data_IF_348504814703
#
_entry.id   IF_348504814703
#
_cell.length_a   1.000
_cell.length_b   1.000
_cell.length_c   1.000
_cell.angle_alpha   90.00
_cell.angle_beta   90.00
_cell.angle_gamma   90.00
#
_symmetry.space_group_name_H-M   'P 1'
#
loop_
_entity.id
_entity.type
_entity.pdbx_description
1 polymer ?
#
# COMPACT_ATOMS: atom_id res chain seq x y z
N UNK A 1 -23.10 5.34 16.61
CA UNK A 1 -22.79 5.86 14.61
C UNK A 1 -21.29 6.76 15.17
N UNK A 2 -20.16 6.34 14.05
CA UNK A 2 -19.14 7.41 14.26
C UNK A 2 -19.31 8.85 14.29
N UNK A 3 -18.39 9.59 14.81
CA UNK A 3 -18.86 11.09 14.58
C UNK A 3 -17.65 11.39 13.55
N UNK A 4 -17.92 13.15 12.67
CA UNK A 4 -16.56 13.11 12.07
C UNK A 4 -15.18 12.83 12.56
N UNK A 5 -15.38 13.76 13.96
CA UNK A 5 -13.96 13.96 14.78
C UNK A 5 -13.58 12.26 15.28
N UNK A 6 -14.02 11.51 15.65
CA UNK A 6 -13.71 10.04 15.60
C UNK A 6 -12.99 9.55 13.69
N UNK A 7 -13.70 9.60 13.06
CA UNK A 7 -13.51 9.00 11.84
C UNK A 7 -12.26 9.65 11.66
N UNK A 8 -12.04 11.33 11.68
CA UNK A 8 -11.28 11.59 11.34
C UNK A 8 -9.65 11.26 12.44
N UNK A 9 -9.78 11.25 14.25
CA UNK A 9 -8.96 10.64 14.56
C UNK A 9 -8.60 9.41 14.26
N UNK A 10 -8.70 8.65 13.10
CA UNK A 10 -8.76 7.16 12.91
C UNK A 10 -7.85 7.44 11.37
N UNK A 11 -8.28 8.12 10.74
CA UNK A 11 -7.56 8.05 9.19
C UNK A 11 -6.76 9.06 9.11
N UNK A 12 -6.46 10.23 9.86
CA UNK A 12 -5.06 11.38 9.95
C UNK A 12 -3.87 10.50 10.40
N UNK A 13 -3.52 9.50 11.55
CA UNK A 13 -2.56 9.39 11.43
C UNK A 13 -2.14 8.19 10.72
N UNK A 14 -3.01 7.74 10.06
CA UNK A 14 -2.66 6.30 9.06
C UNK A 14 -2.47 7.95 7.75
N UNK A 15 -2.89 8.38 7.05
CA UNK A 15 -2.25 9.50 6.63
C UNK A 15 -1.20 10.15 6.52
N UNK A 16 -0.65 10.75 7.35
CA UNK A 16 0.19 10.86 7.96
C UNK A 16 1.53 9.82 8.23
N UNK A 17 1.58 8.35 8.01
CA UNK A 17 2.19 7.66 7.80
C UNK A 17 2.64 7.12 6.32
N UNK A 18 1.23 6.91 5.77
CA UNK A 18 1.87 7.06 4.13
C UNK A 18 2.34 8.06 3.30
N UNK A 19 2.06 9.41 4.04
CA UNK A 19 2.88 10.49 3.69
C UNK A 19 3.99 10.33 4.19
N UNK A 20 4.60 9.55 5.46
CA UNK A 20 6.42 9.79 5.39
C UNK A 20 7.08 8.29 4.86
N UNK A 21 6.22 7.55 4.46
CA UNK A 21 6.75 6.37 4.08
C UNK A 21 6.91 6.81 2.35
N UNK A 22 6.17 7.68 1.82
CA UNK A 22 6.79 8.04 0.63
C UNK A 22 7.60 9.28 0.44
N UNK A 23 7.59 10.08 1.53
CA UNK A 23 8.84 11.01 1.88
C UNK A 23 10.37 10.12 1.69
N UNK A 24 10.72 8.78 2.03
CA UNK A 24 11.24 7.69 2.73
C UNK A 24 11.56 6.97 0.96
N UNK A 25 10.89 6.85 0.37
CA UNK A 25 10.96 6.35 -1.06
C UNK A 25 11.62 7.92 -1.85
N UNK A 26 11.01 9.02 -1.67
CA UNK A 26 11.51 10.20 -2.71
C UNK A 26 13.28 10.33 -1.59
N UNK A 27 13.34 10.51 -0.90
CA UNK A 27 14.48 10.48 -0.60
C UNK A 27 15.55 10.09 -0.48
N UNK A 28 15.43 8.30 -0.59
CA UNK A 28 16.11 7.14 -0.87
C UNK A 28 16.79 7.02 -2.55
N UNK A 29 15.59 7.58 -3.38
CA UNK A 29 15.65 7.66 -4.59
C UNK A 29 16.76 9.11 -5.28
N UNK A 30 16.58 10.28 -4.48
CA UNK A 30 17.15 11.43 -4.18
C UNK A 30 18.54 10.79 -4.15
N UNK A 31 19.03 10.43 -2.90
CA UNK A 31 20.84 10.14 -2.38
C UNK A 31 20.84 9.09 -3.39
N UNK A 32 20.14 7.85 -3.75
CA UNK A 32 21.20 7.01 -5.06
C UNK A 32 20.99 7.80 -6.13
N UNK A 33 20.28 8.56 -6.81
CA UNK A 33 20.89 9.22 -7.96
C UNK A 33 21.82 10.26 -8.31
N UNK A 34 22.14 10.82 -6.91
CA UNK A 34 23.41 11.28 -6.60
C UNK A 34 24.71 10.67 -5.96
N UNK A 35 24.69 9.23 -6.28
CA UNK A 35 25.74 8.31 -6.51
C UNK A 35 25.93 7.93 -8.14
N UNK A 36 24.72 7.43 -8.70
CA UNK A 36 25.03 7.38 -9.92
C UNK A 36 23.66 6.73 -10.76
N UNK A 37 23.75 6.81 -11.77
CA UNK A 37 22.68 6.82 -12.77
C UNK A 37 22.57 5.25 -12.62
N UNK A 38 23.17 4.10 -12.40
CA UNK A 38 23.67 2.61 -12.25
C UNK A 38 22.49 2.31 -11.03
N UNK A 39 23.35 3.25 -9.87
CA UNK A 39 22.85 2.77 -8.57
C UNK A 39 21.15 3.31 -8.51
N UNK A 40 21.04 4.35 -8.78
CA UNK A 40 19.18 4.24 -9.07
C UNK A 40 18.58 3.41 -9.99
N UNK A 41 19.06 2.95 -11.26
CA UNK A 41 18.34 1.97 -12.06
C UNK A 41 18.04 0.30 -11.25
N UNK A 42 19.52 0.01 -10.76
CA UNK A 42 19.61 -1.10 -9.53
C UNK A 42 18.66 -1.20 -8.46
N UNK A 43 18.54 0.10 -8.40
CA UNK A 43 17.44 0.07 -6.47
C UNK A 43 16.03 0.41 -6.77
N UNK A 44 15.83 0.70 -7.84
CA UNK A 44 14.88 0.74 -9.03
C UNK A 44 13.91 -0.39 -8.66
N UNK A 45 14.78 -1.38 -10.00
CA UNK A 45 14.43 -2.70 -9.97
C UNK A 45 14.35 -3.68 -8.43
N UNK A 46 15.48 -3.57 -8.14
CA UNK A 46 15.68 -4.54 -6.64
C UNK A 46 14.02 -4.09 -5.76
N UNK A 47 13.92 -2.07 -5.64
CA UNK A 47 12.58 -1.77 -4.80
C UNK A 47 11.86 -2.37 -5.58
N UNK A 48 11.60 -2.48 -6.68
CA UNK A 48 10.44 -3.25 -7.24
C UNK A 48 9.88 -4.77 -6.93
N UNK A 49 11.16 -5.52 -7.26
CA UNK A 49 10.67 -6.91 -6.29
C UNK A 49 10.43 -7.02 -5.15
N UNK A 50 11.09 -6.36 -4.22
CA UNK A 50 10.67 -5.93 -2.65
C UNK A 50 9.05 -5.89 -2.63
N UNK A 51 8.87 -4.98 -3.30
CA UNK A 51 7.43 -4.36 -3.05
C UNK A 51 6.37 -5.59 -3.96
N UNK A 52 6.82 -5.94 -4.88
CA UNK A 52 5.82 -7.28 -5.24
C UNK A 52 5.51 -8.62 -4.03
N UNK A 53 6.97 -9.24 -3.74
CA UNK A 53 7.13 -9.70 -2.29
C UNK A 53 6.21 -8.91 -0.99
N UNK A 54 6.24 -7.92 -0.84
CA UNK A 54 5.96 -7.27 0.35
C UNK A 54 4.41 -7.26 0.32
N UNK A 55 3.99 -6.96 -1.21
CA UNK A 55 1.91 -7.19 -1.32
C UNK A 55 1.46 -8.33 -0.46
N UNK A 56 2.19 -9.62 -0.61
CA UNK A 56 1.58 -10.98 -0.14
C UNK A 56 1.59 -10.34 1.53
N UNK A 57 2.58 -10.31 2.18
CA UNK A 57 2.84 -9.71 3.81
C UNK A 57 1.38 -8.49 4.00
N UNK A 58 1.23 -7.97 3.18
CA UNK A 58 0.83 -6.15 3.48
C UNK A 58 -1.06 -6.82 3.21
N UNK A 59 -1.22 -7.68 2.18
CA UNK A 59 -2.53 -8.40 2.06
C UNK A 59 -2.65 -9.50 3.22
N UNK A 60 -1.93 -10.43 3.88
CA UNK A 60 -2.47 -10.79 5.02
C UNK A 60 -2.63 -9.99 5.63
N UNK A 61 -1.78 -9.19 6.07
CA UNK A 61 -2.44 -8.15 7.02
C UNK A 61 -3.14 -7.07 7.37
N UNK A 62 -3.79 -7.12 5.79
CA UNK A 62 -5.29 -6.36 5.91
C UNK A 62 -6.16 -7.50 6.38
N UNK A 63 -6.41 -8.63 5.87
CA UNK A 63 -7.11 -9.50 6.16
C UNK A 63 -7.20 -9.87 8.01
N UNK A 64 -5.90 -9.71 8.57
CA UNK A 64 -5.96 -9.85 9.81
C UNK A 64 -6.35 -9.05 10.66
N UNK A 65 -6.02 -7.58 9.76
CA UNK A 65 -6.62 -6.37 10.38
C UNK A 65 -8.50 -6.41 10.53
N UNK A 66 -9.02 -7.15 9.60
CA UNK A 66 -10.64 -7.00 10.17
C UNK A 66 -11.04 -8.05 10.54
N UNK A 67 -10.27 -9.23 10.85
CA UNK A 67 -10.69 -9.66 12.11
C UNK A 67 -10.01 -8.92 14.00
N UNK A 68 -9.15 -8.69 13.75
CA UNK A 68 -8.59 -8.12 14.59
C UNK A 68 -9.98 -6.76 15.24
N UNK A 69 -10.27 -5.99 13.78
CA UNK A 69 -11.80 -4.89 14.21
C UNK A 69 -12.86 -5.84 14.90
N UNK A 70 -13.20 -6.47 14.01
CA UNK A 70 -14.07 -7.30 14.89
C UNK A 70 -14.26 -7.81 16.01
N UNK A 71 -13.45 -8.49 16.29
CA UNK A 71 -12.85 -8.84 17.78
C UNK A 71 -13.30 -7.66 18.77
N UNK A 72 -12.17 -6.67 18.27
CA UNK A 72 -12.29 -5.35 18.96
C UNK A 72 -14.03 -4.83 19.31
N UNK A 73 -14.18 -4.63 18.14
CA UNK A 73 -15.77 -4.38 17.50
C UNK A 73 -16.98 -5.32 19.16
N UNK A 74 -16.84 -6.71 18.86
CA UNK A 74 -17.18 -7.73 19.56
C UNK A 74 -17.60 -7.74 21.36
N UNK A 75 -16.03 -6.50 21.64
CA UNK A 75 -15.79 -6.38 23.11
C UNK A 75 -14.91 -7.77 23.57
N UNK A 76 -14.53 -8.75 22.38
CA UNK A 76 -14.10 -9.88 22.96
C UNK A 76 -12.60 -9.44 22.60
N UNK A 77 -11.68 -8.62 23.72
CA UNK A 77 -10.49 -7.87 23.81
C UNK A 77 -9.61 -8.80 23.53
N UNK A 78 -9.65 -9.96 24.75
CA UNK A 78 -8.80 -11.19 24.75
C UNK A 78 -8.28 -11.83 23.58
N UNK A 79 -9.09 -11.91 22.85
CA UNK A 79 -9.08 -12.56 21.48
C UNK A 79 -8.06 -11.94 20.09
N UNK A 80 -7.83 -10.78 20.56
CA UNK A 80 -6.95 -9.91 19.82
C UNK A 80 -5.67 -10.55 19.43
N UNK A 81 -4.57 -10.61 20.80
CA UNK A 81 -3.29 -10.83 20.89
C UNK A 81 -2.94 -12.37 20.70
N UNK A 82 -3.90 -13.44 20.53
CA UNK A 82 -3.98 -14.45 19.43
C UNK A 82 -3.82 -14.72 18.07
N UNK A 83 -4.69 -13.69 17.28
CA UNK A 83 -4.51 -13.02 16.27
C UNK A 83 -3.43 -12.63 15.46
N UNK A 84 -3.27 -11.61 16.27
CA UNK A 84 -1.66 -10.88 16.06
C UNK A 84 -0.55 -11.64 16.44
N UNK A 85 -0.39 -12.66 17.39
CA UNK A 85 0.78 -13.79 17.83
C UNK A 85 0.62 -14.83 16.24
N UNK A 86 -0.49 -15.14 16.03
CA UNK A 86 -0.36 -16.61 15.05
C UNK A 86 -0.33 -15.59 13.65
N UNK A 87 -0.62 -14.37 13.43
CA UNK A 87 -0.20 -13.37 12.27
C UNK A 87 1.19 -12.98 12.50
N UNK A 88 1.82 -13.07 13.06
CA UNK A 88 3.40 -12.60 13.65
C UNK A 88 3.99 -13.99 13.40
N UNK A 89 3.90 -14.94 13.76
CA UNK A 89 4.17 -16.34 13.34
C UNK A 89 4.51 -16.85 12.47
N UNK A 90 3.29 -16.83 11.27
CA UNK A 90 2.64 -17.13 10.04
C UNK A 90 3.71 -16.44 9.07
N UNK A 91 3.83 -14.86 9.17
CA UNK A 91 4.62 -13.96 8.57
C UNK A 91 6.11 -13.80 8.72
N UNK A 92 6.36 -14.64 9.81
CA UNK A 92 7.71 -14.62 10.22
C UNK A 92 8.36 -16.10 9.62
N UNK A 93 7.62 -17.53 9.50
CA UNK A 93 7.62 -18.39 8.60
C UNK A 93 7.87 -18.21 7.60
N UNK A 94 7.03 -16.94 6.42
CA UNK A 94 6.84 -16.72 5.28
C UNK A 94 8.06 -15.73 4.64
N UNK A 95 8.24 -15.07 5.76
CA UNK A 95 9.93 -14.08 5.66
C UNK A 95 10.81 -15.20 5.17
N UNK A 96 11.41 -16.46 6.16
CA UNK A 96 11.65 -17.38 5.98
C UNK A 96 11.71 -17.84 4.55
N UNK A 97 10.81 -18.02 4.43
CA UNK A 97 10.90 -19.15 2.97
C UNK A 97 11.10 -17.95 1.32
N UNK A 98 10.67 -16.78 2.05
CA UNK A 98 10.49 -15.97 0.83
C UNK A 98 12.16 -15.51 0.83
N UNK A 99 12.73 -15.11 2.07
CA UNK A 99 14.54 -15.15 2.16
C UNK A 99 15.12 -15.77 1.34
N UNK A 100 14.48 -17.97 1.43
CA UNK A 100 15.42 -18.81 1.14
C UNK A 100 14.75 -19.09 -0.40
N UNK A 101 13.91 -18.47 -0.88
CA UNK A 101 13.50 -18.55 -2.39
C UNK A 101 14.33 -17.83 -3.32
N UNK A 102 14.18 -15.79 -2.23
CA UNK A 102 14.90 -14.90 -2.84
C UNK A 102 16.38 -15.57 -3.30
N UNK A 103 17.10 -16.22 -1.84
CA UNK A 103 18.54 -16.31 -2.39
C UNK A 103 18.68 -17.13 -3.20
N UNK A 104 17.75 -18.42 -3.81
CA UNK A 104 18.02 -19.48 -4.77
C UNK A 104 17.93 -19.10 -5.59
N UNK A 105 16.67 -18.14 -6.07
CA UNK A 105 16.21 -18.19 -7.59
C UNK A 105 16.40 -16.41 -7.71
N UNK A 106 16.50 -15.80 -6.98
CA UNK A 106 16.49 -14.18 -7.19
C UNK A 106 18.01 -13.76 -8.37
N UNK A 107 18.76 -14.27 -8.25
CA UNK A 107 19.31 -13.82 -9.41
C UNK A 107 19.05 -14.39 -10.33
N UNK A 108 18.24 -15.73 -11.09
CA UNK A 108 17.58 -16.44 -12.00
C UNK A 108 17.16 -15.08 -12.44
N UNK A 109 15.66 -14.97 -11.81
CA UNK A 109 14.41 -14.17 -11.90
C UNK A 109 15.04 -12.61 -12.28
N UNK A 110 16.52 -11.90 -12.19
CA UNK A 110 16.66 -10.48 -12.02
C UNK A 110 17.91 -10.63 -13.23
N UNK A 111 17.70 -11.93 -13.78
CA UNK A 111 18.92 -12.01 -15.25
C UNK A 111 17.29 -11.90 -16.49
N UNK A 112 16.74 -12.24 -16.04
CA UNK A 112 15.58 -12.67 -16.95
C UNK A 112 14.65 -11.03 -17.00
N UNK A 113 15.10 -10.20 -16.51
CA UNK A 113 14.11 -9.28 -15.98
C UNK A 113 15.04 -7.81 -16.56
N UNK A 114 16.25 -7.54 -16.38
CA UNK A 114 17.06 -6.85 -16.21
C UNK A 114 18.12 -7.41 -17.26
N UNK A 115 18.51 -6.42 -18.88
CA UNK A 115 19.42 -6.28 -20.02
C UNK A 115 20.53 -6.22 -19.80
N UNK A 116 21.00 -4.48 -19.09
CA UNK A 116 22.41 -4.62 -18.84
C UNK A 116 23.12 -5.26 -17.46
N UNK A 117 24.56 -5.56 -17.72
CA UNK A 117 25.37 -6.30 -16.54
C UNK A 117 25.62 -5.20 -15.52
N UNK A 118 25.32 -3.97 -15.48
CA UNK A 118 26.10 -3.32 -14.44
C UNK A 118 24.97 -3.04 -13.64
N UNK A 119 23.68 -3.20 -14.21
CA UNK A 119 22.27 -2.79 -13.56
C UNK A 119 21.68 -3.88 -12.92
N UNK A 120 22.07 -5.07 -13.62
CA UNK A 120 21.74 -6.62 -12.90
C UNK A 120 23.27 -6.63 -11.41
N UNK A 121 24.18 -6.13 -11.42
CA UNK A 121 25.25 -6.75 -10.59
C UNK A 121 24.40 -5.57 -9.50
N UNK A 122 24.78 -4.38 -9.70
CA UNK A 122 23.75 -3.37 -8.68
C UNK A 122 22.45 -3.24 -8.19
N UNK A 123 21.56 -4.17 -8.50
CA UNK A 123 19.94 -5.02 -8.29
C UNK A 123 20.61 -6.20 -7.34
N UNK A 124 21.46 -6.91 -7.62
CA UNK A 124 21.75 -8.18 -6.65
C UNK A 124 22.56 -8.01 -5.57
N UNK A 125 23.70 -6.32 -5.63
CA UNK A 125 24.34 -6.17 -4.11
C UNK A 125 22.79 -5.60 -3.67
N UNK A 126 21.99 -4.80 -4.14
CA UNK A 126 20.81 -4.16 -3.54
C UNK A 126 20.33 -5.58 -2.51
N UNK A 127 19.36 -6.34 -3.65
CA UNK A 127 19.17 -7.43 -2.82
C UNK A 127 19.13 -8.55 -1.55
N UNK A 128 20.45 -8.17 -2.00
CA UNK A 128 21.49 -9.21 -1.13
C UNK A 128 21.46 -8.47 0.24
N UNK A 129 21.60 -7.61 0.67
CA UNK A 129 20.69 -6.78 1.93
C UNK A 129 19.33 -6.60 2.28
N UNK A 130 18.59 -5.98 0.89
CA UNK A 130 17.53 -5.63 0.83
C UNK A 130 16.57 -6.91 1.63
N UNK A 131 16.77 -8.39 1.62
CA UNK A 131 16.23 -9.38 1.96
C UNK A 131 15.49 -9.39 3.34
N UNK A 132 17.19 -9.13 4.05
CA UNK A 132 17.17 -8.86 5.14
C UNK A 132 15.35 -8.34 5.52
N UNK A 133 15.09 -7.22 5.30
CA UNK A 133 14.15 -6.48 5.70
C UNK A 133 12.67 -6.93 5.55
N UNK A 134 12.58 -8.37 4.98
CA UNK A 134 11.36 -9.41 5.01
C UNK A 134 11.13 -9.70 6.35
N UNK A 135 12.06 -9.85 7.35
CA UNK A 135 11.89 -10.05 8.64
C UNK A 135 11.26 -9.15 9.21
N UNK A 136 11.43 -7.67 9.19
CA UNK A 136 11.17 -6.91 9.98
C UNK A 136 9.99 -6.23 8.67
N UNK A 137 9.44 -6.09 7.89
CA UNK A 137 8.55 -5.35 7.20
C UNK A 137 7.61 -6.06 7.40
N UNK A 138 7.81 -7.42 7.58
CA UNK A 138 6.20 -8.42 7.36
C UNK A 138 5.73 -8.38 9.13
N UNK A 139 6.45 -8.13 9.98
CA UNK A 139 6.08 -7.83 11.21
C UNK A 139 5.65 -6.49 11.73
N UNK A 140 5.82 -5.18 10.77
CA UNK A 140 5.49 -4.29 11.07
C UNK A 140 4.38 -4.09 10.45
N UNK A 141 3.83 -4.55 9.33
CA UNK A 141 2.41 -4.79 9.06
C UNK A 141 1.88 -5.46 9.78
N UNK A 142 1.81 -6.46 10.55
CA UNK A 142 1.01 -7.03 11.98
C UNK A 142 0.70 -5.94 12.91
N UNK A 143 1.81 -5.30 13.30
CA UNK A 143 1.78 -4.25 14.18
C UNK A 143 0.84 -3.17 13.65
N UNK A 144 0.78 -2.70 12.24
CA UNK A 144 -0.15 -1.56 11.49
C UNK A 144 -1.48 -2.17 11.34
N UNK A 145 -1.73 -3.22 11.11
CA UNK A 145 -2.89 -4.31 11.48
C UNK A 145 -3.30 -4.21 13.03
N UNK A 146 -2.88 -4.70 13.73
CA UNK A 146 -3.41 -4.36 15.18
C UNK A 146 -3.60 -2.91 15.69
N UNK A 147 -3.16 -2.31 15.86
CA UNK A 147 -3.65 -0.68 16.38
C UNK A 147 -4.43 0.15 14.49
N UNK A 148 -4.41 -0.18 13.64
CA UNK A 148 -5.56 0.47 12.75
C UNK A 148 -7.21 -0.53 13.26
N UNK A 149 -6.80 -2.19 13.46
CA UNK A 149 -7.98 -2.88 14.05
C UNK A 149 -8.61 -2.38 15.05
N UNK A 150 -7.64 -2.01 16.27
CA UNK A 150 -8.11 -1.33 17.82
C UNK A 150 -8.41 0.06 17.61
N UNK A 151 -8.70 1.02 16.69
CA UNK A 151 -8.70 2.09 16.29
C UNK A 151 -7.69 2.97 17.11
N UNK A 152 -6.13 2.59 17.47
CA UNK A 152 -5.51 3.23 18.01
C UNK A 152 -4.32 3.75 16.95
N UNK A 153 -4.55 4.24 16.19
CA UNK A 153 -3.70 4.52 15.22
C UNK A 153 -2.40 5.81 15.13
N UNK A 154 -2.62 6.77 15.95
CA UNK A 154 -1.74 7.93 16.58
C UNK A 154 -0.53 7.02 16.62
N UNK A 155 0.11 5.75 16.99
CA UNK A 155 1.03 5.60 17.31
C UNK A 155 1.63 5.21 15.73
N UNK A 156 1.42 5.10 15.23
CA UNK A 156 1.27 4.65 13.38
C UNK A 156 2.09 6.15 12.87
N UNK A 157 1.66 6.99 12.99
CA UNK A 157 2.21 8.41 13.00
C UNK A 157 3.33 8.29 13.84
N UNK A 158 3.94 8.15 14.99
CA UNK A 158 5.47 8.48 15.53
C UNK A 158 6.14 7.29 15.01
N UNK A 159 5.10 6.17 14.91
CA UNK A 159 6.00 5.19 14.36
C UNK A 159 7.17 5.48 12.43
N UNK A 160 6.29 6.22 11.62
CA UNK A 160 6.51 6.82 10.59
C UNK A 160 7.67 7.84 10.80
N UNK A 161 7.57 9.03 11.67
CA UNK A 161 8.43 9.73 11.88
C UNK A 161 9.60 8.79 12.25
N UNK A 162 9.66 7.98 13.63
CA UNK A 162 11.02 7.78 13.81
C UNK A 162 11.94 6.50 12.48
N UNK A 163 10.70 5.92 11.75
CA UNK A 163 11.22 4.81 11.06
C UNK A 163 11.96 5.82 9.63
N UNK A 164 11.26 7.03 9.22
CA UNK A 164 12.15 8.27 8.62
C UNK A 164 13.13 8.96 9.09
N UNK A 165 12.98 9.17 10.12
CA UNK A 165 14.38 9.97 10.69
C UNK A 165 15.41 8.84 10.70
N UNK A 166 14.99 7.49 10.98
CA UNK A 166 16.71 6.58 11.32
C UNK A 166 16.64 6.26 9.83
N UNK A 167 15.96 5.85 8.52
CA UNK A 167 16.35 6.09 6.89
C UNK A 167 17.08 7.12 6.48
N UNK A 168 16.73 8.02 7.28
CA UNK A 168 17.13 9.44 6.39
C UNK A 168 18.92 9.47 6.94
N UNK A 169 19.08 9.44 7.78
CA UNK A 169 20.15 9.63 8.85
C UNK A 169 21.02 8.75 8.17
N UNK A 170 20.57 6.79 8.56
CA UNK A 170 21.44 6.14 7.89
C UNK A 170 21.73 5.91 6.53
N UNK A 171 21.27 6.18 5.64
CA UNK A 171 21.23 7.08 4.21
C UNK A 171 22.30 7.65 4.08
N UNK A 172 21.88 8.95 4.45
CA UNK A 172 23.18 9.78 4.55
C UNK A 172 24.60 9.15 4.85
N UNK A 173 24.19 8.91 5.89
CA UNK A 173 25.63 8.53 6.87
C UNK A 173 26.27 6.77 5.76
N UNK A 174 25.60 6.07 5.33
CA UNK A 174 25.98 4.50 4.76
C UNK A 174 26.25 4.72 3.59
N UNK A 175 25.16 5.51 2.42
CA UNK A 175 25.63 5.79 0.69
C UNK A 175 26.76 6.94 1.14
N UNK A 176 27.25 7.81 1.84
CA UNK A 176 28.00 8.51 1.24
C UNK A 176 29.25 8.58 2.72
N UNK A 177 29.60 7.03 3.15
CA UNK A 177 30.28 7.38 3.92
C UNK A 177 30.51 8.31 4.98
N UNK A 178 29.79 8.81 5.75
CA UNK A 178 29.77 10.25 6.51
C UNK A 178 30.28 9.73 8.31
N UNK A 179 30.25 10.59 8.81
CA UNK A 179 31.03 10.07 10.46
C UNK A 179 31.80 8.62 11.12
N UNK A 180 32.48 8.47 9.64
CA UNK A 180 33.76 7.81 9.98
C UNK A 180 33.65 6.06 9.40
N UNK A 181 31.88 6.07 9.04
CA UNK A 181 31.34 4.80 8.18
C UNK A 181 31.82 4.86 6.59
N UNK A 182 32.38 3.62 6.33
CA UNK A 182 32.63 3.47 4.76
C UNK A 182 31.50 3.52 3.68
N UNK A 183 31.87 4.51 3.09
CA UNK A 183 31.24 4.90 1.48
C UNK A 183 30.74 3.44 0.76
N UNK A 184 28.91 3.30 1.15
CA UNK A 184 28.54 1.79 0.98
C UNK A 184 28.00 1.98 -0.65
N UNK A 185 27.47 3.35 -0.70
CA UNK A 185 26.70 3.45 -2.28
C UNK A 185 25.14 3.03 -1.89
N UNK A 186 24.91 1.93 -3.09
CA UNK A 186 23.54 1.21 -3.25
C UNK A 186 23.06 0.26 -1.65
N UNK A 187 24.46 -0.23 -1.42
CA UNK A 187 24.52 -1.55 -0.23
C UNK A 187 23.82 -0.59 1.12
N UNK A 188 24.92 0.54 1.01
CA UNK A 188 24.12 1.24 2.22
C UNK A 188 22.83 1.90 2.46
N UNK A 189 22.37 2.20 1.42
CA UNK A 189 20.88 2.15 0.65
C UNK A 189 19.82 1.22 1.63
N UNK A 190 20.23 0.00 1.21
CA UNK A 190 19.52 -1.76 1.39
C UNK A 190 19.84 -1.74 2.75
N UNK A 191 20.94 -1.26 3.75
CA UNK A 191 21.39 -1.82 4.93
C UNK A 191 20.40 -0.55 5.73
N UNK A 192 20.67 0.69 5.47
CA UNK A 192 19.97 1.80 6.07
C UNK A 192 17.86 1.55 6.03
N UNK A 193 17.28 0.76 4.59
CA UNK A 193 16.35 0.69 4.81
C UNK A 193 15.93 -0.76 5.82
N UNK A 194 16.82 -1.57 5.76
CA UNK A 194 16.56 -2.59 7.01
C UNK A 194 16.48 -2.10 8.26
N UNK A 195 17.57 -1.82 8.29
CA UNK A 195 17.89 -0.89 10.26
C UNK A 195 16.34 -0.01 10.16
N UNK A 196 16.20 0.54 9.81
CA UNK A 196 15.20 1.47 9.86
C UNK A 196 13.39 0.50 10.11
N UNK A 197 13.19 -0.15 9.37
CA UNK A 197 12.36 -1.49 9.38
C UNK A 197 12.62 -2.33 10.84
N UNK A 198 13.84 -2.24 11.17
CA UNK A 198 14.45 -3.11 12.47
C UNK A 198 13.82 -1.80 14.00
N UNK A 199 14.14 -0.63 13.34
CA UNK A 199 13.87 0.41 14.37
C UNK A 199 12.35 0.57 14.81
N UNK A 200 11.85 0.29 13.40
CA UNK A 200 9.64 0.66 13.30
C UNK A 200 9.41 -0.59 14.33
N UNK A 201 10.48 -2.03 14.34
CA UNK A 201 9.75 -3.29 15.07
C UNK A 201 9.83 -2.84 16.37
N UNK A 202 11.36 -1.84 16.95
CA UNK A 202 11.61 -1.91 18.59
C UNK A 202 10.58 -0.88 18.91
N UNK A 203 10.66 -0.17 17.85
CA UNK A 203 9.45 1.02 19.03
C UNK A 203 7.75 0.61 18.91
N UNK A 204 7.41 -0.06 18.07
CA UNK A 204 6.00 -0.97 18.18
C UNK A 204 6.50 -1.65 19.54
N UNK A 205 7.67 -2.52 19.85
CA UNK A 205 7.55 -2.91 20.98
C UNK A 205 7.51 -2.45 22.19
N UNK A 206 8.39 -1.39 22.55
CA UNK A 206 8.31 -0.33 23.40
C UNK A 206 7.32 -0.05 23.70
N UNK A 207 6.67 1.06 22.78
CA UNK A 207 5.36 1.20 22.81
C UNK A 207 4.23 0.49 22.98
N UNK A 208 3.95 -0.53 22.41
CA UNK A 208 3.07 -1.18 22.97
C UNK A 208 2.89 -2.27 24.95
N UNK A 209 4.48 -2.09 24.90
CA UNK A 209 4.83 -2.79 25.89
C UNK A 209 3.93 -1.18 27.03
N UNK A 210 4.58 -0.24 26.75
CA UNK A 210 3.97 1.33 28.08
C UNK A 210 2.68 1.35 28.06
N UNK A 211 1.86 1.27 26.70
CA UNK A 211 0.61 1.91 26.31
C UNK A 211 -0.62 1.10 26.42
N UNK A 212 0.19 -0.28 25.95
CA UNK A 212 -1.04 -1.19 25.79
C UNK A 212 -1.45 -1.99 27.07
N UNK A 213 -2.85 -2.29 27.08
CA UNK A 213 -2.77 -2.85 28.20
C UNK A 213 -2.96 -4.41 27.75
N UNK A 214 -1.91 -4.97 27.80
CA UNK A 214 -1.43 -6.41 27.29
C UNK A 214 -2.23 -7.10 27.95
N UNK A 215 -2.84 -7.26 28.91
CA UNK A 215 -3.67 -8.36 29.87
C UNK A 215 -5.15 -8.33 28.96
N UNK A 216 -5.39 -6.91 28.62
CA UNK A 216 -7.06 -6.84 28.19
C UNK A 216 -6.72 -6.92 26.75
N UNK A 217 -6.18 -6.94 26.20
CA UNK A 217 -5.59 -7.70 24.63
C UNK A 217 -5.28 -9.16 24.31
N UNK A 218 -4.87 -9.99 25.62
CA UNK A 218 -4.68 -11.16 25.14
C UNK A 218 -2.87 -11.24 24.86
N UNK A 219 -2.18 -10.18 24.71
CA UNK A 219 -0.95 -10.14 24.32
C UNK A 219 -0.09 -10.29 25.44
N UNK A 220 -0.10 -10.52 26.37
CA UNK A 220 0.50 -10.93 27.74
C UNK A 220 1.48 -12.22 27.73
N UNK A 221 0.28 -12.97 26.70
CA UNK A 221 1.00 -14.08 27.03
C UNK A 221 1.36 -15.27 25.79
N UNK A 222 2.26 -15.99 24.93
CA UNK A 222 2.76 -16.12 24.25
C UNK A 222 1.52 -17.51 24.03
N UNK A 223 1.07 -17.65 23.20
CA UNK A 223 0.29 -18.86 23.19
C UNK A 223 1.33 -19.71 21.87
N UNK A 224 0.62 -20.99 22.33
CA UNK A 224 1.37 -21.74 20.67
C UNK A 224 0.64 -21.87 20.12
N UNK A 225 1.51 -22.30 19.00
CA UNK A 225 0.66 -22.28 17.13
C UNK A 225 -0.91 -22.94 17.10
N UNK A 226 -2.06 -22.11 16.65
CA UNK A 226 -3.00 -22.58 16.84
C UNK A 226 -3.65 -22.55 15.01
N UNK A 227 -3.42 -23.71 14.50
CA UNK A 227 -4.00 -24.28 13.22
C UNK A 227 -5.17 -23.88 12.92
N UNK A 228 -6.42 -24.15 13.80
CA UNK A 228 -7.94 -23.63 13.39
C UNK A 228 -7.75 -22.19 13.48
N UNK A 229 -7.29 -21.51 14.59
CA UNK A 229 -7.13 -19.78 14.18
C UNK A 229 -6.65 -19.40 13.41
N UNK A 230 -5.38 -19.93 12.82
CA UNK A 230 -4.34 -19.72 11.42
C UNK A 230 -5.49 -19.82 9.80
N UNK A 231 -6.06 -20.91 9.80
CA UNK A 231 -6.88 -21.50 8.92
C UNK A 231 -7.87 -20.26 8.49
N UNK A 232 -9.08 -19.99 9.99
CA UNK A 232 -9.66 -19.03 10.26
C UNK A 232 -8.99 -17.17 9.73
N UNK A 233 -7.96 -16.91 10.02
CA UNK A 233 -7.51 -15.93 9.45
C UNK A 233 -7.22 -16.15 7.95
N UNK A 234 -6.57 -17.24 7.57
CA UNK A 234 -6.13 -17.30 6.32
C UNK A 234 -7.57 -17.41 5.02
N UNK A 235 -8.51 -17.86 5.56
CA UNK A 235 -9.77 -17.99 5.06
C UNK A 235 -10.49 -16.18 4.53
N UNK A 236 -10.05 -15.44 5.48
CA UNK A 236 -10.06 -13.95 4.98
C UNK A 236 -9.02 -13.67 4.26
N UNK A 237 -8.01 -13.35 4.80
CA UNK A 237 -6.68 -13.01 4.32
C UNK A 237 -5.96 -13.35 3.25
N UNK A 238 -6.45 -14.69 2.66
CA UNK A 238 -5.83 -15.56 1.23
C UNK A 238 -6.47 -14.65 -0.05
N UNK A 239 -7.26 -13.97 -0.08
CA UNK A 239 -8.30 -13.42 -0.79
C UNK A 239 -7.58 -11.89 -1.12
N UNK A 240 -7.76 -10.95 0.19
CA UNK A 240 -6.40 -10.01 -0.02
C UNK A 240 -5.57 -9.71 -0.19
N UNK A 241 -4.80 -10.94 -0.13
CA UNK A 241 -3.34 -11.44 -0.43
C UNK A 241 -2.99 -11.49 -2.51
N UNK A 242 -4.21 -12.06 -2.87
CA UNK A 242 -4.22 -12.15 -3.96
C UNK A 242 -4.62 -10.84 -4.70
N UNK A 243 -5.97 -10.17 -4.28
CA UNK A 243 -5.94 -8.94 -4.85
C UNK A 243 -4.94 -8.15 -4.73
N UNK A 244 -4.01 -7.92 -3.17
CA UNK A 244 -2.83 -6.82 -3.40
C UNK A 244 -2.42 -7.06 -4.92
N UNK A 245 -1.96 -8.30 -5.17
CA UNK A 245 -1.02 -8.98 -6.20
C UNK A 245 -1.46 -8.63 -7.27
N UNK A 246 -2.93 -9.08 -8.06
CA UNK A 246 -3.25 -8.61 -8.55
C UNK A 246 -3.54 -7.37 -9.74
N UNK A 247 -4.02 -6.36 -8.15
CA UNK A 247 -4.03 -4.72 -8.22
C UNK A 247 -2.40 -4.43 -8.96
N UNK A 248 -0.91 -4.62 -7.87
CA UNK A 248 0.26 -4.61 -8.73
C UNK A 248 0.10 -4.78 -9.85
N UNK A 249 -0.38 -6.31 -10.60
CA UNK A 249 -0.20 -6.76 -11.95
C UNK A 249 -0.52 -5.34 -12.74
N UNK A 250 -2.05 -5.29 -11.94
CA UNK A 250 -2.66 -4.26 -13.70
C UNK A 250 -1.55 -3.28 -13.66
N UNK A 251 -1.03 -2.33 -12.75
CA UNK A 251 -0.32 -1.55 -13.38
C UNK A 251 0.69 -1.92 -14.35
N UNK A 252 1.83 -2.94 -13.90
CA UNK A 252 2.18 -3.15 -14.79
C UNK A 252 1.83 -3.73 -16.28
N UNK A 253 0.87 -4.26 -16.77
CA UNK A 253 -0.16 -3.83 -17.84
C UNK A 253 -0.06 -2.69 -18.43
N UNK A 254 -0.60 -1.80 -17.43
CA UNK A 254 -0.48 -0.54 -18.24
C UNK A 254 0.67 -0.11 -18.64
N UNK A 255 1.49 -0.08 -18.20
CA UNK A 255 2.99 0.30 -18.58
C UNK A 255 3.86 -0.74 -19.33
N UNK A 256 3.54 -1.51 -19.84
CA UNK A 256 4.07 -2.27 -20.87
C UNK A 256 2.94 -2.31 -22.15
N UNK A 257 1.86 -1.58 -21.77
CA UNK A 257 1.34 -1.16 -23.02
C UNK A 257 1.62 0.33 -23.74
N UNK A 258 2.06 1.03 -22.35
CA UNK A 258 2.36 2.63 -23.21
C UNK A 258 3.62 2.64 -23.51
N UNK A 259 4.69 1.53 -23.20
CA UNK A 259 5.76 1.46 -23.82
C UNK A 259 5.85 1.44 -25.19
N UNK A 260 4.86 0.49 -25.84
CA UNK A 260 4.83 0.25 -27.11
C UNK A 260 4.29 1.68 -28.16
N UNK A 261 3.84 2.52 -26.84
CA UNK A 261 3.33 3.70 -27.87
C UNK A 261 4.42 4.41 -28.23
N UNK A 262 5.51 4.49 -27.47
CA UNK A 262 6.57 5.24 -27.54
C UNK A 262 7.66 5.71 -26.48
N UNK A 263 8.36 6.29 -26.46
CA UNK A 263 9.58 6.56 -24.89
C UNK A 263 8.95 8.27 -24.98
N UNK A 264 8.70 8.76 -25.35
CA UNK A 264 8.00 10.02 -25.12
C UNK A 264 6.74 9.50 -24.55
N UNK A 265 5.47 8.83 -24.70
CA UNK A 265 4.73 8.40 -23.96
C UNK A 265 4.80 8.01 -22.82
N UNK A 266 5.73 7.08 -22.91
CA UNK A 266 6.12 6.24 -20.91
C UNK A 266 6.89 7.64 -20.41
N UNK A 267 7.30 8.47 -20.69
CA UNK A 267 7.99 9.73 -19.70
C UNK A 267 6.99 10.07 -19.32
N UNK A 268 5.11 10.56 -20.37
CA UNK A 268 4.72 11.55 -19.70
C UNK A 268 3.77 10.52 -18.40
N UNK A 269 3.87 9.48 -18.80
CA UNK A 269 3.05 8.47 -18.05
C UNK A 269 3.65 8.16 -16.37
N UNK A 270 5.19 8.03 -16.65
CA UNK A 270 5.82 8.41 -15.05
C UNK A 270 5.76 9.27 -14.28
N UNK A 271 5.80 10.42 -15.21
CA UNK A 271 5.34 11.73 -14.31
C UNK A 271 4.00 11.90 -13.60
N UNK A 272 2.77 11.37 -14.40
CA UNK A 272 1.61 11.33 -14.43
C UNK A 272 1.38 10.78 -13.47
N UNK A 273 2.12 9.30 -13.43
CA UNK A 273 1.79 8.34 -12.30
C UNK A 273 2.64 9.08 -10.83
N UNK A 274 3.22 10.11 -11.14
CA UNK A 274 3.99 10.26 -9.98
C UNK A 274 2.90 10.97 -8.88
N UNK A 275 2.42 12.14 -9.59
CA UNK A 275 1.51 12.69 -9.47
C UNK A 275 -0.13 11.99 -8.61
N UNK A 276 -0.37 11.01 -9.48
CA UNK A 276 -1.53 9.72 -9.02
C UNK A 276 -1.43 9.43 -8.14
N UNK A 277 -0.19 8.83 -7.66
CA UNK A 277 0.40 8.04 -6.40
C UNK A 277 0.10 8.95 -5.12
N UNK A 278 0.56 10.19 -5.50
CA UNK A 278 0.19 11.30 -3.72
C UNK A 278 -0.98 11.74 -3.92
N UNK A 279 -1.94 11.56 -4.58
CA UNK A 279 -3.27 11.79 -4.86
C UNK A 279 -3.95 10.77 -4.14
N UNK A 280 -3.92 9.62 -4.34
CA UNK A 280 -3.86 8.14 -4.07
C UNK A 280 -3.99 8.10 -2.28
N UNK A 281 -2.94 9.01 -1.95
CA UNK A 281 -2.45 8.52 -0.07
C UNK A 281 -3.61 9.05 0.42
N UNK A 282 -4.38 10.11 0.59
CA UNK A 282 -5.42 10.32 1.36
C UNK A 282 -6.77 9.31 0.86
N UNK A 283 -6.89 9.39 -0.34
CA UNK A 283 -8.06 8.01 -0.63
C UNK A 283 -7.13 6.45 -0.01
N UNK A 284 -6.42 6.19 0.17
CA UNK A 284 -6.32 4.39 0.80
C UNK A 284 -6.07 5.12 2.40
N UNK A 285 -5.53 5.97 2.92
CA UNK A 285 -5.94 6.54 4.07
C UNK A 285 -7.17 6.13 5.03
N UNK A 286 -8.18 6.53 3.98
CA UNK A 286 -9.82 7.06 4.56
C UNK A 286 -10.31 5.15 3.68
N UNK A 287 -10.07 4.45 2.84
CA UNK A 287 -10.32 3.42 2.81
C UNK A 287 -9.96 2.42 3.73
N UNK A 288 -8.86 2.33 4.18
CA UNK A 288 -8.28 1.90 5.18
C UNK A 288 -8.84 1.87 6.54
N UNK A 289 -9.20 2.94 7.17
CA UNK A 289 -10.13 3.58 7.59
C UNK A 289 -11.72 3.00 7.90
N UNK A 290 -12.19 2.97 6.63
CA UNK A 290 -13.80 2.10 6.27
C UNK A 290 -13.51 0.88 6.44
N UNK A 291 -12.68 -0.04 6.28
CA UNK A 291 -12.49 -1.52 6.78
C UNK A 291 -12.38 -1.67 7.92
N UNK A 292 -11.32 -1.08 8.68
CA UNK A 292 -11.78 -1.29 10.31
C UNK A 292 -12.73 -0.86 10.81
N UNK A 293 -13.21 0.57 10.66
CA UNK A 293 -14.58 0.87 11.42
C UNK A 293 -15.94 0.17 11.14
N UNK A 294 -16.11 -0.32 9.74
CA UNK A 294 -17.13 -1.40 8.82
C UNK A 294 -17.22 -2.38 10.24
N UNK A 295 -15.24 -3.12 10.42
CA UNK A 295 -15.26 -4.33 10.78
C UNK A 295 -15.82 -4.27 12.23
N UNK A 296 -15.24 -3.36 12.90
CA UNK A 296 -15.50 -2.84 14.45
C UNK A 296 -17.02 -2.67 14.46
N UNK A 297 -17.85 -2.01 13.63
CA UNK A 297 -19.11 -1.71 13.72
C UNK A 297 -20.25 -3.05 13.45
N UNK A 298 -19.75 -3.53 12.68
CA UNK A 298 -20.47 -5.08 12.97
C UNK A 298 -20.37 -6.01 13.62
N UNK A 299 -18.58 -6.06 14.26
CA UNK A 299 -18.54 -6.54 15.68
C UNK A 299 -19.61 -6.04 16.84
N UNK A 300 -20.12 -4.80 17.18
CA UNK A 300 -20.13 -4.23 17.45
C UNK A 300 -21.78 -4.65 17.66
N UNK A 301 -22.71 -5.19 16.75
CA UNK A 301 -23.85 -5.01 16.59
C UNK A 301 -24.45 -4.70 15.35
N UNK A 302 -24.17 -3.30 15.61
CA UNK A 302 -24.33 -2.18 14.67
C UNK A 302 -24.42 -2.17 12.95
N UNK A 303 -24.66 -3.60 12.62
CA UNK A 303 -24.87 -3.63 11.00
C UNK A 303 -25.53 -2.48 10.29
N UNK A 304 -26.79 -1.79 11.20
CA UNK A 304 -27.75 -1.25 10.27
C UNK A 304 -27.01 0.27 10.26
N UNK A 305 -25.74 0.41 10.57
CA UNK A 305 -25.16 1.79 10.60
C UNK A 305 -23.82 2.10 9.43
N UNK A 306 -23.94 0.60 9.02
CA UNK A 306 -22.45 0.14 8.18
C UNK A 306 -22.83 0.84 6.79
N UNK A 307 -23.67 0.86 6.56
CA UNK A 307 -24.53 1.80 5.01
C UNK A 307 -23.78 3.57 5.38
N UNK A 308 -24.58 3.65 6.27
CA UNK A 308 -24.11 5.18 6.83
C UNK A 308 -23.04 5.18 7.25
N UNK A 309 -22.37 4.70 7.16
CA UNK A 309 -20.75 4.94 8.19
C UNK A 309 -20.19 5.12 6.43
N UNK A 310 -20.25 3.90 5.84
CA UNK A 310 -19.38 3.94 4.35
C UNK A 310 -19.58 5.62 3.55
N UNK A 311 -20.87 5.76 3.25
CA UNK A 311 -21.19 6.74 3.16
C UNK A 311 -20.58 8.38 3.53
N UNK A 312 -20.48 8.02 4.78
CA UNK A 312 -20.55 9.20 5.15
C UNK A 312 -18.70 9.16 5.29
N UNK A 313 -17.99 8.36 5.25
CA UNK A 313 -16.63 8.46 4.92
C UNK A 313 -16.61 8.55 3.38
N UNK A 314 -16.91 8.33 2.34
CA UNK A 314 -17.08 9.00 1.14
C UNK A 314 -17.52 10.01 1.08
N UNK A 315 -18.08 10.50 1.47
CA UNK A 315 -18.61 12.57 1.37
C UNK A 315 -17.57 12.65 2.06
N UNK A 316 -17.10 12.46 2.96
CA UNK A 316 -15.57 13.39 3.70
C UNK A 316 -14.22 13.10 2.52
N UNK A 317 -14.50 11.29 2.09
CA UNK A 317 -12.72 11.19 1.09
C UNK A 317 -13.14 12.10 -0.45
N UNK A 318 -14.58 12.70 -0.39
CA UNK A 318 -14.88 13.06 -1.47
C UNK A 318 -14.79 14.58 -1.53
N UNK A 319 -14.86 15.48 -0.53
CA UNK A 319 -14.98 16.61 -0.55
C UNK A 319 -12.83 16.90 -0.16
N UNK A 320 -11.84 16.15 0.79
CA UNK A 320 -10.86 16.33 0.57
C UNK A 320 -10.50 16.17 -0.76
N UNK A 321 -10.58 15.25 -1.45
CA UNK A 321 -10.09 14.47 -2.90
C UNK A 321 -10.53 16.03 -3.65
N UNK A 322 -11.80 16.80 -3.71
CA UNK A 322 -12.21 17.89 -4.69
C UNK A 322 -10.92 19.18 -4.24
N UNK A 323 -11.00 19.30 -3.15
CA UNK A 323 -9.89 20.50 -2.81
C UNK A 323 -8.64 20.04 -3.43
N UNK A 324 -8.34 18.77 -3.33
CA UNK A 324 -6.58 18.58 -3.83
C UNK A 324 -6.94 18.37 -5.43
N UNK A 325 -7.46 18.06 -6.18
CA UNK A 325 -7.97 17.97 -7.23
C UNK A 325 -8.27 19.32 -7.95
N UNK A 326 -8.71 20.02 -7.28
CA UNK A 326 -8.84 21.90 -7.68
C UNK A 326 -7.89 22.62 -7.42
N UNK A 327 -6.29 22.12 -6.86
CA UNK A 327 -5.36 22.86 -6.69
C UNK A 327 -4.43 22.19 -8.10
N UNK A 328 -4.40 21.06 -8.27
CA UNK A 328 -3.96 20.30 -9.60
C UNK A 328 -4.34 20.35 -10.51
N UNK A 329 -5.73 20.71 -10.57
CA UNK A 329 -6.15 21.48 -12.28
C UNK A 329 -5.99 23.02 -12.31
N UNK A 330 -5.86 23.50 -11.18
CA UNK A 330 -5.65 24.97 -11.37
C UNK A 330 -4.35 25.44 -11.63
N UNK A 331 -3.02 24.59 -11.24
CA UNK A 331 -1.59 24.36 -11.09
C UNK A 331 -1.09 23.23 -12.18
N UNK A 332 -1.50 22.54 -13.11
CA UNK A 332 -0.93 21.60 -13.62
C UNK A 332 0.49 21.64 -14.00
N UNK A 333 0.68 22.81 -14.51
CA UNK A 333 2.12 23.36 -15.00
C UNK A 333 3.03 23.09 -13.93
N UNK A 334 2.97 23.83 -12.51
CA UNK A 334 3.89 24.01 -11.15
C UNK A 334 3.66 22.42 -11.15
N UNK A 335 2.50 21.88 -11.12
CA UNK A 335 2.80 20.21 -10.26
C UNK A 335 3.80 19.28 -10.75
N UNK A 336 4.01 19.35 -12.27
CA UNK A 336 4.61 18.74 -13.17
C UNK A 336 5.86 19.81 -13.05
N UNK A 337 6.32 20.93 -12.93
CA UNK A 337 7.59 21.24 -13.00
C UNK A 337 8.54 20.74 -11.70
N UNK A 338 7.80 20.40 -10.53
CA UNK A 338 8.56 19.19 -9.92
C UNK A 338 9.33 17.91 -10.21
N UNK A 339 8.94 17.38 -11.19
CA UNK A 339 9.32 16.69 -11.67
C UNK A 339 10.09 16.16 -13.01
N UNK A 340 10.14 17.54 -13.83
CA UNK A 340 10.61 17.72 -15.31
C UNK A 340 10.80 19.51 -15.35
N UNK A 341 11.83 19.83 -16.16
CA UNK A 341 12.36 21.08 -16.17
C UNK A 341 12.11 21.10 -17.93
N UNK A 342 11.78 20.31 -18.35
CA UNK A 342 11.27 20.06 -20.24
C UNK A 342 10.24 20.73 -20.32
N UNK A 343 9.98 22.09 -20.74
CA UNK A 343 8.45 22.81 -20.76
C UNK A 343 7.58 22.00 -22.38
N UNK A 344 7.92 21.32 -23.10
CA UNK A 344 7.29 20.54 -23.72
C UNK A 344 6.98 19.12 -23.60
N UNK A 345 7.43 18.67 -22.22
CA UNK A 345 7.07 17.60 -21.67
C UNK A 345 6.04 17.82 -20.94
N UNK A 346 6.13 19.05 -19.92
CA UNK A 346 4.86 19.66 -18.75
C UNK A 346 4.07 19.83 -20.11
N UNK A 347 4.15 20.73 -21.10
CA UNK A 347 2.81 21.23 -21.59
C UNK A 347 2.10 19.71 -22.33
N UNK A 348 2.54 18.74 -23.01
CA UNK A 348 2.15 17.50 -23.33
C UNK A 348 1.82 16.42 -21.98
N UNK A 349 2.17 16.96 -20.45
CA UNK A 349 1.24 15.79 -19.81
C UNK A 349 0.02 16.81 -19.44
N UNK A 350 -0.27 18.22 -19.42
CA UNK A 350 -1.25 19.15 -19.00
C UNK A 350 -2.91 17.90 -18.84
N UNK A 351 -3.01 17.38 -20.33
CA UNK A 351 -3.98 16.94 -20.67
C UNK A 351 -4.20 15.58 -19.76
N UNK A 352 -3.35 14.74 -19.52
CA UNK A 352 -3.33 13.34 -18.74
C UNK A 352 -3.58 14.03 -17.05
N UNK A 353 -3.07 14.63 -16.66
CA UNK A 353 -3.18 15.22 -15.46
C UNK A 353 -4.91 15.49 -15.33
N UNK A 354 -5.40 16.08 -16.60
CA UNK A 354 -6.96 16.31 -16.03
C UNK A 354 -7.72 15.10 -16.19
N UNK A 355 -7.51 14.30 -17.31
CA UNK A 355 -8.10 12.91 -17.06
C UNK A 355 -7.86 12.10 -15.49
N UNK A 356 -6.43 12.53 -14.83
CA UNK A 356 -6.37 11.71 -13.80
C UNK A 356 -7.16 12.24 -12.55
N UNK A 357 -7.09 13.69 -12.98
CA UNK A 357 -7.83 14.61 -11.55
C UNK A 357 -9.67 14.31 -11.58
N UNK A 358 -9.99 13.98 -13.03
CA UNK A 358 -11.15 13.55 -12.94
C UNK A 358 -11.61 11.92 -12.42
N UNK A 359 -10.44 10.67 -12.55
CA UNK A 359 -10.24 9.86 -12.10
C UNK A 359 -10.35 9.96 -10.41
N UNK A 360 -9.56 10.32 -10.01
CA UNK A 360 -9.38 10.83 -8.11
C UNK A 360 -10.67 11.35 -7.46
N UNK A 361 -11.46 11.65 -8.18
CA UNK A 361 -12.84 11.97 -8.00
C UNK A 361 -13.56 10.68 -7.64
N UNK A 362 -13.65 9.98 -8.67
CA UNK A 362 -14.29 8.62 -8.67
C UNK A 362 -13.63 7.87 -7.50
N UNK A 363 -12.55 7.62 -8.03
CA UNK A 363 -11.77 6.91 -7.04
C UNK A 363 -11.46 6.85 -5.62
N UNK A 364 -11.94 8.36 -5.15
CA UNK A 364 -12.28 8.27 -4.03
C UNK A 364 -13.48 8.14 -2.98
N UNK A 365 -14.63 8.22 -3.70
CA UNK A 365 -14.99 7.06 -3.42
C UNK A 365 -15.51 5.88 -3.94
N UNK A 366 -15.14 5.31 -4.38
CA UNK A 366 -14.76 3.71 -5.16
C UNK A 366 -14.15 2.95 -3.92
N UNK A 367 -13.16 3.69 -3.99
CA UNK A 367 -12.10 3.00 -3.06
C UNK A 367 -12.61 2.74 -1.56
N UNK A 368 -13.68 3.57 -0.69
CA UNK A 368 -13.50 3.77 0.80
C UNK A 368 -14.78 2.88 0.22
N UNK A 369 -16.17 2.72 -0.84
CA UNK A 369 -17.08 1.92 -0.83
C UNK A 369 -16.57 0.50 -0.79
N UNK A 370 -15.89 0.06 -1.97
CA UNK A 370 -15.00 -1.01 -2.14
C UNK A 370 -14.35 -1.92 -1.10
N UNK A 371 -13.84 -0.94 0.35
CA UNK A 371 -12.86 -1.44 1.33
C UNK A 371 -14.27 -1.38 2.12
N UNK A 372 -15.43 -0.58 1.94
CA UNK A 372 -16.16 -1.22 2.66
C UNK A 372 -16.60 -2.65 2.76
N UNK A 373 -16.67 -3.27 1.28
CA UNK A 373 -17.34 -4.93 1.73
C UNK A 373 -15.90 -5.30 2.44
N UNK A 374 -14.85 -5.72 1.89
CA UNK A 374 -13.88 -6.50 3.11
C UNK A 374 -13.79 -6.09 4.35
N UNK A 375 -14.10 -4.73 4.56
CA UNK A 375 -14.64 -4.60 6.48
C UNK A 375 -15.55 -5.18 7.02
N UNK A 376 -16.75 -5.91 5.65
CA UNK A 376 -17.58 -6.86 6.22
C UNK A 376 -17.18 -8.43 6.35
N UNK A 377 -15.98 -8.20 6.06
CA UNK A 377 -15.24 -9.68 6.50
C UNK A 377 -15.72 -10.53 5.01
N UNK A 378 -16.28 -10.09 4.15
CA UNK A 378 -16.48 -10.53 2.73
C UNK A 378 -15.36 -10.29 1.72
N UNK A 379 -13.98 -10.89 2.01
CA UNK A 379 -12.62 -10.28 1.06
C UNK A 379 -12.76 -11.25 -0.28
N UNK A 380 -13.72 -12.38 -0.60
CA UNK A 380 -13.92 -13.07 -1.72
C UNK A 380 -14.65 -12.67 -2.26
N UNK A 381 -15.57 -11.87 -1.78
CA UNK A 381 -16.70 -10.85 -2.84
C UNK A 381 -16.02 -9.70 -3.51
N UNK A 382 -14.95 -9.24 -2.74
CA UNK A 382 -13.71 -8.53 -2.80
C UNK A 382 -13.03 -8.06 -3.99
N UNK A 383 -12.45 -9.80 -3.86
CA UNK A 383 -11.67 -10.38 -4.81
C UNK A 383 -12.35 -10.24 -6.22
N UNK A 384 -13.25 -11.09 -5.92
CA UNK A 384 -14.32 -11.33 -7.38
C UNK A 384 -14.69 -9.87 -8.03
N UNK A 385 -15.00 -8.80 -7.82
CA UNK A 385 -15.47 -7.72 -7.40
C UNK A 385 -14.30 -6.93 -8.42
N UNK A 386 -12.98 -7.02 -7.72
CA UNK A 386 -11.73 -6.68 -8.39
C UNK A 386 -11.35 -6.93 -9.54
N UNK A 387 -11.28 -8.39 -9.66
CA UNK A 387 -10.81 -9.55 -10.64
C UNK A 387 -11.57 -9.41 -11.89
N UNK A 388 -13.35 -8.79 -11.72
CA UNK A 388 -13.54 -9.03 -12.62
C UNK A 388 -13.40 -7.17 -13.40
N UNK A 389 -13.28 -6.41 -12.60
CA UNK A 389 -12.94 -4.90 -13.03
C UNK A 389 -11.30 -4.84 -13.45
N UNK A 390 -10.26 -5.36 -13.39
CA UNK A 390 -9.07 -6.19 -13.97
C UNK A 390 -8.99 -6.19 -15.07
N UNK A 391 -10.05 -7.95 -15.62
CA UNK A 391 -9.97 -8.34 -16.94
C UNK A 391 -10.62 -7.52 -17.79
N UNK A 392 -11.39 -6.36 -17.18
CA UNK A 392 -11.52 -5.17 -18.55
C UNK A 392 -10.40 -4.15 -18.66
N UNK A 393 -10.21 -3.84 -17.65
CA UNK A 393 -8.96 -2.80 -17.29
C UNK A 393 -7.77 -3.57 -18.64
N UNK A 394 -7.16 -4.53 -18.28
CA UNK A 394 -6.95 -5.64 -19.17
C UNK A 394 -6.98 -4.80 -20.90
N UNK A 395 -8.00 -5.83 -20.96
CA UNK A 395 -9.06 -5.72 -22.19
C UNK A 395 -8.88 -4.18 -22.93
N UNK A 396 -9.56 -3.03 -22.10
CA UNK A 396 -9.69 -1.77 -22.56
C UNK A 396 -8.08 -1.09 -22.66
N UNK A 397 -7.28 -1.51 -21.97
CA UNK A 397 -6.09 -0.50 -22.12
C UNK A 397 -4.99 -1.50 -23.46
N UNK A 398 -5.03 -2.75 -23.85
CA UNK A 398 -4.71 -3.48 -24.95
C UNK A 398 -5.12 -3.33 -26.35
N UNK A 399 -6.22 -3.07 -25.99
CA UNK A 399 -7.73 -2.25 -27.07
C UNK A 399 -7.42 -1.01 -27.67
N UNK A 400 -6.70 -0.22 -26.82
CA UNK A 400 -7.07 1.35 -26.98
C UNK A 400 -5.30 1.69 -26.97
N UNK A 401 -4.33 0.96 -26.09
CA UNK A 401 -3.18 1.38 -26.15
C UNK A 401 -2.12 0.55 -27.46
N UNK A 402 -2.66 -0.55 -27.49
CA UNK A 402 -2.16 -1.50 -28.46
C UNK A 402 -2.36 -1.88 -30.21
N UNK A 403 -4.06 -1.62 -29.65
CA UNK A 403 -4.61 -1.52 -31.31
C UNK A 403 -4.49 -0.34 -32.02
N UNK A 404 -5.61 0.54 -31.28
CA UNK A 404 -5.52 1.78 -31.89
C UNK A 404 -4.48 2.65 -31.68
N UNK A 405 -3.43 2.84 -30.36
CA UNK A 405 -2.60 3.63 -30.47
C UNK A 405 -2.60 4.79 -30.20
N UNK A 406 -4.16 4.57 -29.35
CA UNK A 406 -4.37 6.64 -29.03
C UNK A 406 -3.61 7.06 -28.33
N UNK A 407 -3.58 8.73 -28.18
CA UNK A 407 -2.99 9.29 -27.03
C UNK A 407 -2.92 8.86 -25.67
N UNK A 408 -1.52 8.88 -25.24
CA UNK A 408 -1.64 8.69 -23.83
C UNK A 408 -2.70 9.43 -22.67
N UNK A 409 -3.17 11.02 -22.96
CA UNK A 409 -4.57 11.28 -21.93
C UNK A 409 -5.84 10.33 -22.27
N UNK A 410 -6.27 9.63 -23.54
CA UNK A 410 -7.07 8.86 -23.55
C UNK A 410 -6.97 7.51 -23.52
N UNK A 411 -5.14 7.05 -22.97
CA UNK A 411 -5.23 5.69 -22.34
C UNK A 411 -4.98 6.00 -20.87
N UNK A 412 -5.21 6.96 -20.44
CA UNK A 412 -5.17 7.10 -18.94
C UNK A 412 -6.83 7.47 -18.20
N UNK A 413 -7.93 7.31 -19.73
CA UNK A 413 -9.14 7.29 -19.14
C UNK A 413 -9.72 5.52 -19.12
N UNK A 414 -8.84 4.90 -18.73
CA UNK A 414 -9.02 3.63 -18.31
C UNK A 414 -9.19 3.70 -16.61
N UNK A 415 -8.55 4.78 -15.71
CA UNK A 415 -8.51 4.77 -14.65
C UNK A 415 -10.20 5.29 -14.32
N UNK A 416 -10.79 6.16 -14.90
CA UNK A 416 -12.27 6.48 -14.53
C UNK A 416 -12.99 5.07 -15.10
N UNK A 417 -12.69 4.50 -15.75
CA UNK A 417 -13.74 3.30 -16.11
C UNK A 417 -13.23 2.11 -15.02
N UNK A 418 -12.22 1.80 -14.75
CA UNK A 418 -12.05 1.31 -13.76
C UNK A 418 -12.60 1.43 -12.28
N UNK A 419 -12.72 2.94 -11.69
CA UNK A 419 -12.46 3.10 -10.54
C UNK A 419 -14.69 3.54 -10.57
N UNK A 420 -14.78 3.77 -12.12
CA UNK A 420 -16.63 3.86 -11.50
C UNK A 420 -17.26 2.41 -12.23
N UNK A 421 -16.39 1.16 -12.65
CA UNK A 421 -16.70 -0.12 -12.69
C UNK A 421 -16.86 -0.52 -11.18
N UNK A 422 -15.33 -0.33 -10.32
CA UNK A 422 -15.06 -0.89 -8.97
C UNK A 422 -16.16 0.22 -7.97
N UNK A 423 -16.98 1.30 -8.30
CA UNK A 423 -18.15 1.42 -7.14
C UNK A 423 -19.42 1.25 -7.69
N UNK A 424 -19.84 0.97 -9.14
CA UNK A 424 -21.28 1.07 -9.30
C UNK A 424 -21.30 -1.03 -8.78
N UNK A 425 -19.99 -1.43 -9.19
CA UNK A 425 -20.31 -2.91 -8.97
C UNK A 425 -20.40 -3.39 -6.94
N UNK A 426 -19.24 -2.40 -6.52
CA UNK A 426 -19.05 -2.23 -5.14
C UNK A 426 -20.79 -2.06 -4.23
N UNK A 427 -20.95 -0.90 -5.00
CA UNK A 427 -22.23 -0.17 -4.04
C UNK A 427 -23.57 -1.31 -4.72
N UNK A 428 -23.89 -1.32 -5.65
CA UNK A 428 -24.73 -2.58 -5.70
C UNK A 428 -25.07 -3.98 -5.00
N UNK A 429 -23.32 -4.44 -4.89
CA UNK A 429 -23.11 -5.59 -4.15
C UNK A 429 -23.54 -5.22 -2.34
N UNK A 430 -22.99 -3.90 -1.83
CA UNK A 430 -23.60 -3.66 -0.52
C UNK A 430 -24.79 -3.24 -0.53
N UNK A 431 -26.01 -3.38 -1.43
CA UNK A 431 -27.16 -3.22 -0.91
C UNK A 431 -27.91 -4.28 -1.45
N UNK A 432 -27.53 -5.46 -2.05
CA UNK A 432 -28.21 -6.10 -3.08
C UNK A 432 -27.57 -7.80 -1.86
N UNK A 433 -26.32 -7.51 -1.63
CA UNK A 433 -25.78 -9.16 -1.07
C UNK A 433 -26.32 -9.41 0.30
N UNK A 434 -26.29 -10.44 0.86
CA UNK A 434 -26.32 -10.74 2.37
C UNK A 434 -25.17 -10.79 3.04
N UNK A 435 -24.57 -9.81 3.21
CA UNK A 435 -23.13 -9.55 4.13
C UNK A 435 -23.61 -9.81 5.57
N UNK A 436 -24.58 -9.23 5.87
CA UNK A 436 -25.14 -9.23 7.34
C UNK A 436 -24.43 -10.35 8.15
N UNK A 437 -24.82 -11.60 7.55
CA UNK A 437 -24.98 -12.99 8.20
C UNK A 437 -23.12 -13.44 8.53
N UNK A 438 -22.51 -13.18 7.75
CA UNK A 438 -20.92 -13.48 7.63
C UNK A 438 -20.17 -13.43 9.29
N UNK A 439 -19.93 -14.30 9.46
CA UNK A 439 -19.26 -14.89 10.50
C UNK A 439 -18.16 -15.00 10.14
N UNK A 440 -16.86 -14.37 10.68
CA UNK A 440 -15.46 -14.23 11.21
C UNK A 440 -14.75 -14.56 11.96
#
# INVERSE_FOLDING_TARGET
MYTNKQIWSVSYPILLSLLAQNVINVTDTAFLGHVSEVALGASAMGGLFYICVFTIAFGFSTGSQIVIARRNGEGRYTDVGPVMIQGVMFLFAMALLLFGFTKAFGGNIMRLLVSSESIYEGTMEFLDWRIYGFFFSFINVMFRALYIGITRTKVLTINAVVMALTNVVLDYVLIFGKFGMPEMGIKGAAIASVLAEASSILFFLIYTYITVDLKKYGLNRLRSFDPALLMRILSISCFTMLQYFLSMATWFVFFVAVERLGQRELAIANIVRSIYVVLLIPVNALATTTNSLVSNAIGAGGIKFVMPLINKIARFSFFIMLGLVALSALFPQFLLSIYTSEAALITESVPSVYVICGAMLIASVANVVFNGISGTGNTQAALLLETITIIIYGSYIIFIGMWLKAPIEICFTIEIVYYTLLLITSYIYLKKAKWQNKKI
#
